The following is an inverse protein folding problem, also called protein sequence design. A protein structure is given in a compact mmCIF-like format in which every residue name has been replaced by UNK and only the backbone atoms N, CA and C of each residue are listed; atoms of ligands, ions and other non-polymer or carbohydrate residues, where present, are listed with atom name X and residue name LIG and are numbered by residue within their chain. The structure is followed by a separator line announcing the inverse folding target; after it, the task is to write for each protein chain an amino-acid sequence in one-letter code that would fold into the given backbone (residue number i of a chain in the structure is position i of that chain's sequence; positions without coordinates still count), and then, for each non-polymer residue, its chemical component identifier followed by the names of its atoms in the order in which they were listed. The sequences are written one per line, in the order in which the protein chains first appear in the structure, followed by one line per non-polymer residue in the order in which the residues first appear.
data_IF_656493022877
#
_entry.id   IF_656493022877
#
_cell.length_a   1.000
_cell.length_b   1.000
_cell.length_c   1.000
_cell.angle_alpha   90.00
_cell.angle_beta   90.00
_cell.angle_gamma   90.00
#
_symmetry.space_group_name_H-M   'P 1'
#
loop_
_entity.id
_entity.type
_entity.pdbx_description
1 polymer ?
#
# COMPACT_ATOMS: atom_id res chain seq x y z
N UNK A 1 1.49 10.89 19.84
CA UNK A 1 1.71 10.92 18.47
C UNK A 1 1.12 10.37 17.61
N UNK A 2 0.12 11.14 16.65
CA UNK A 2 -0.73 10.23 15.65
C UNK A 2 -0.42 9.86 14.89
N UNK A 3 -0.03 8.64 14.57
CA UNK A 3 0.85 8.20 13.61
C UNK A 3 -0.40 8.89 12.34
N UNK A 4 0.69 9.39 11.12
CA UNK A 4 0.17 10.26 9.77
C UNK A 4 -0.61 8.81 8.82
N UNK A 5 -1.39 9.30 8.90
CA UNK A 5 -2.23 8.31 7.34
C UNK A 5 -1.08 7.89 6.27
N UNK A 6 0.19 8.48 6.09
CA UNK A 6 0.84 8.12 4.91
C UNK A 6 2.05 6.91 5.85
N UNK A 7 2.15 7.01 7.16
CA UNK A 7 2.77 5.80 7.49
C UNK A 7 1.89 4.74 7.61
N UNK A 8 0.77 4.63 7.84
CA UNK A 8 -0.12 3.59 8.28
C UNK A 8 -0.49 3.14 6.93
N UNK A 9 -0.60 3.86 5.72
CA UNK A 9 -0.96 3.26 3.97
C UNK A 9 0.33 2.92 3.79
N UNK A 10 1.53 3.37 4.23
CA UNK A 10 3.03 2.87 3.89
C UNK A 10 2.94 1.06 4.70
N UNK A 11 2.64 1.22 5.58
CA UNK A 11 3.00 0.14 6.12
C UNK A 11 2.00 -0.63 6.02
N UNK A 12 1.16 -0.83 5.77
CA UNK A 12 -0.07 -1.69 5.34
C UNK A 12 0.17 -1.76 3.85
N UNK A 13 0.65 -0.90 2.90
CA UNK A 13 1.04 -1.24 1.24
C UNK A 13 2.28 -2.00 1.20
N UNK A 14 3.04 -2.15 2.23
CA UNK A 14 4.68 -3.10 2.60
C UNK A 14 4.19 -4.55 2.89
N UNK A 15 2.80 -4.62 3.57
CA UNK A 15 2.23 -6.03 3.87
C UNK A 15 1.93 -6.49 3.09
N UNK A 16 0.77 -6.09 1.96
CA UNK A 16 0.17 -6.72 0.70
C UNK A 16 0.95 -6.66 -0.13
N UNK A 17 2.69 -6.35 -0.12
CA UNK A 17 3.25 -6.37 -1.28
C UNK A 17 3.90 -7.57 -0.71
N UNK A 18 4.66 -7.83 0.73
CA UNK A 18 5.08 -8.81 1.37
C UNK A 18 4.10 -10.56 0.81
N UNK A 19 3.06 -10.08 1.06
CA UNK A 19 1.87 -11.20 1.06
C UNK A 19 1.80 -11.66 -0.49
N UNK A 20 1.93 -10.44 -1.80
CA UNK A 20 2.34 -10.73 -2.95
C UNK A 20 3.00 -11.28 -3.56
N UNK A 21 4.51 -11.05 -2.68
CA UNK A 21 5.67 -11.75 -2.67
C UNK A 21 5.98 -13.31 -2.24
N UNK A 22 4.93 -13.29 -1.32
CA UNK A 22 5.40 -15.01 -0.86
C UNK A 22 4.32 -15.78 -1.11
N UNK A 23 2.85 -15.52 -1.83
CA UNK A 23 2.66 -15.63 -2.94
C UNK A 23 2.79 -16.04 -3.91
N UNK A 24 3.83 -15.24 -5.03
CA UNK A 24 4.17 -15.77 -6.05
C UNK A 24 5.32 -16.87 -6.05
N UNK A 25 4.94 -18.07 -7.20
CA UNK A 25 5.89 -19.10 -6.98
C UNK A 25 7.49 -18.48 -7.38
N UNK A 26 8.71 -18.96 -6.67
CA UNK A 26 9.71 -18.60 -6.53
C UNK A 26 10.79 -18.59 -7.86
N UNK A 27 9.77 -18.14 -9.17
CA UNK A 27 10.10 -17.96 -10.56
C UNK A 27 9.74 -17.08 -11.29
N UNK A 28 8.49 -16.05 -10.33
CA UNK A 28 7.07 -15.56 -10.81
C UNK A 28 7.88 -14.30 -11.44
N UNK A 29 8.80 -14.62 -12.77
CA UNK A 29 8.79 -13.48 -14.25
C UNK A 29 7.98 -11.96 -14.44
N UNK A 30 8.17 -11.38 -13.33
CA UNK A 30 8.51 -10.15 -14.40
C UNK A 30 7.64 -9.21 -15.01
N UNK A 31 6.43 -9.89 -14.97
CA UNK A 31 5.32 -9.48 -16.16
C UNK A 31 4.42 -8.04 -14.77
N UNK A 32 4.31 -7.10 -16.12
CA UNK A 32 3.71 -5.96 -14.86
C UNK A 32 2.52 -6.03 -14.55
N UNK A 33 2.26 -6.11 -13.13
CA UNK A 33 1.12 -6.64 -12.60
C UNK A 33 0.57 -5.95 -11.10
N UNK A 34 0.16 -6.07 -9.96
CA UNK A 34 -0.62 -5.03 -9.23
C UNK A 34 0.75 -5.08 -8.00
N UNK A 35 1.72 -5.99 -8.19
CA UNK A 35 2.64 -6.23 -7.10
C UNK A 35 3.52 -4.66 -7.52
N UNK A 36 3.93 -4.82 -8.65
CA UNK A 36 4.81 -3.67 -8.84
C UNK A 36 3.89 -2.49 -8.99
N UNK A 37 3.02 -2.45 -9.08
CA UNK A 37 2.05 -0.90 -8.97
C UNK A 37 2.06 -0.56 -7.42
N UNK A 38 2.14 -1.72 -6.73
CA UNK A 38 2.31 -1.52 -5.32
C UNK A 38 3.59 -0.88 -4.81
N UNK A 39 4.54 -1.89 -4.96
CA UNK A 39 5.75 -1.47 -4.67
C UNK A 39 5.91 0.38 -5.02
N UNK A 40 5.40 0.30 -6.66
CA UNK A 40 5.72 2.02 -6.92
C UNK A 40 5.13 3.22 -6.00
N UNK A 41 3.69 2.77 -5.57
CA UNK A 41 3.00 3.72 -4.84
C UNK A 41 4.11 3.57 -3.33
N UNK A 42 4.53 2.69 -2.50
CA UNK A 42 4.96 2.47 -1.56
C UNK A 42 6.05 3.42 -1.71
N UNK A 43 7.00 3.16 -2.92
CA UNK A 43 8.07 4.42 -2.77
C UNK A 43 7.24 5.82 -3.32
N UNK A 44 6.09 6.06 -3.75
CA UNK A 44 5.55 6.95 -4.12
C UNK A 44 4.83 7.76 -2.59
N UNK A 45 4.89 7.20 -1.87
CA UNK A 45 3.96 7.63 -0.40
C UNK A 45 4.89 8.48 0.66
N UNK A 46 6.21 7.91 -0.10
CA UNK A 46 7.12 8.48 0.87
C UNK A 46 7.31 9.84 1.00
N UNK A 47 6.82 10.73 -0.49
CA UNK A 47 7.26 11.74 -0.92
C UNK A 47 5.88 12.75 -1.68
N UNK A 48 4.73 11.74 -1.29
CA UNK A 48 3.34 12.31 -1.90
C UNK A 48 2.51 13.23 -0.56
N UNK A 49 1.78 13.86 -1.13
CA UNK A 49 1.56 14.52 0.18
C UNK A 49 -0.37 13.76 0.51
N UNK A 50 -0.39 14.04 1.53
CA UNK A 50 -1.67 13.49 2.07
C UNK A 50 -3.03 12.79 1.54
N UNK A 51 -3.19 14.20 0.43
CA UNK A 51 -4.29 13.89 -0.62
C UNK A 51 -4.26 12.77 -1.59
N UNK A 52 -2.59 12.38 -2.05
CA UNK A 52 -2.50 11.14 -2.60
C UNK A 52 -2.05 10.22 -1.96
N UNK A 53 -1.69 10.18 -0.86
CA UNK A 53 -1.98 8.96 -0.23
C UNK A 53 -3.31 8.66 -0.32
N UNK A 54 -4.12 9.41 0.04
CA UNK A 54 -5.57 9.28 0.37
C UNK A 54 -6.17 8.27 -1.06
N UNK A 55 -5.63 8.56 -2.10
CA UNK A 55 -5.96 8.46 -3.59
C UNK A 55 -5.60 6.93 -3.71
N UNK A 56 -4.36 6.88 -3.58
CA UNK A 56 -3.24 5.74 -2.83
C UNK A 56 -4.02 4.58 -2.35
N UNK A 57 -4.84 4.79 -1.03
CA UNK A 57 -5.73 3.69 -0.12
C UNK A 57 -6.86 3.69 -0.47
N UNK A 58 -7.68 4.28 -1.02
CA UNK A 58 -9.07 4.19 -1.99
C UNK A 58 -8.20 3.09 -3.16
N UNK A 59 -7.44 3.18 -3.61
CA UNK A 59 -6.94 2.05 -4.51
C UNK A 59 -6.67 0.47 -3.79
N UNK A 60 -6.69 0.26 -2.66
CA UNK A 60 -6.50 -0.95 -2.31
C UNK A 60 -8.00 -0.63 -0.91
N UNK A 61 -8.71 -1.62 -1.22
CA UNK A 61 -9.95 -1.75 0.07
C UNK A 61 -9.83 -2.37 1.16
N UNK A 62 -8.95 -3.19 1.61
CA UNK A 62 -8.96 -3.34 2.69
C UNK A 62 -7.84 -2.31 3.47
N UNK A 63 -6.85 -1.29 3.18
CA UNK A 63 -6.72 -0.20 3.25
C UNK A 63 -7.20 0.55 3.62
N UNK A 64 -8.00 1.15 2.77
CA UNK A 64 -9.02 2.44 3.08
C UNK A 64 -10.02 1.86 4.34
N UNK A 65 -10.66 0.54 4.03
CA UNK A 65 -11.45 0.00 5.22
C UNK A 65 -10.80 -0.08 6.70
N UNK A 66 -9.65 0.01 6.76
CA UNK A 66 -8.54 -0.44 7.83
C UNK A 66 -8.22 0.90 8.16
N UNK A 67 -8.27 2.12 7.74
CA UNK A 67 -8.21 3.36 8.18
C UNK A 67 -9.55 3.95 8.09
N UNK A 68 -10.33 3.45 7.77
CA UNK A 68 -11.73 4.25 8.22
C UNK A 68 -12.33 3.77 9.90
N UNK A 69 -11.89 2.50 9.91
CA UNK A 69 -12.24 1.56 11.24
C UNK A 69 -11.02 2.52 12.31
N UNK A 70 -10.28 3.25 12.13
CA UNK A 70 -9.38 3.38 12.95
C UNK A 70 -9.54 4.74 13.08
N UNK A 71 -10.54 5.46 12.19
CA UNK A 71 -10.81 6.87 12.82
C UNK A 71 -11.94 7.22 13.19
N UNK A 72 -12.76 5.83 13.43
CA UNK A 72 -14.39 5.92 14.16
C UNK A 72 -14.08 5.87 15.73
#
# INVERSE_FOLDING_TARGET
MTESKKEFVALRLDEVIHEWEADAPAGGSGSAGPLVTAQRHRAEIDSATDERVDEIAQTYPGIAQAWSSRGA
#
